data_IF_720211608771
#
_entry.id   IF_720211608771
#
_cell.length_a   1.000
_cell.length_b   1.000
_cell.length_c   1.000
_cell.angle_alpha   90.00
_cell.angle_beta   90.00
_cell.angle_gamma   90.00
#
_symmetry.space_group_name_H-M   'P 1'
#
loop_
_entity.id
_entity.type
_entity.pdbx_description
1 polymer ?
#
# COMPACT_ATOMS: atom_id res chain seq x y z
N UNK A 1 -7.53 8.71 7.83
CA UNK A 1 -7.00 7.76 6.48
C UNK A 1 -5.34 7.86 6.91
N UNK A 2 -3.96 6.75 6.69
CA UNK A 2 -3.31 7.04 7.00
C UNK A 2 -2.60 6.08 5.27
N UNK A 3 -1.57 6.99 4.78
CA UNK A 3 -1.05 6.92 3.57
C UNK A 3 0.54 6.21 4.25
N UNK A 4 0.98 5.42 3.43
CA UNK A 4 2.51 4.78 3.74
C UNK A 4 2.82 3.77 2.80
N UNK A 5 4.24 4.22 2.14
CA UNK A 5 4.84 3.85 1.26
C UNK A 5 6.36 3.02 2.01
N UNK A 6 6.49 2.61 0.41
CA UNK A 6 7.92 1.88 1.17
C UNK A 6 8.92 2.64 0.18
N UNK A 7 10.21 2.99 1.10
CA UNK A 7 11.57 3.83 0.79
C UNK A 7 11.93 4.02 -0.62
N UNK A 8 11.64 2.04 -0.81
CA UNK A 8 12.66 1.83 -2.45
C UNK A 8 11.69 1.77 -3.51
N UNK A 9 10.28 2.21 -3.31
CA UNK A 9 9.51 2.09 -4.26
C UNK A 9 9.16 3.97 -5.11
N UNK A 10 9.53 3.94 -5.97
CA UNK A 10 9.89 5.46 -6.78
C UNK A 10 8.30 5.96 -6.71
N UNK A 11 7.45 4.98 -7.36
CA UNK A 11 6.01 5.85 -7.45
C UNK A 11 5.16 6.07 -6.10
N UNK A 12 5.44 5.55 -4.96
CA UNK A 12 4.89 5.55 -3.97
C UNK A 12 5.48 6.44 -3.21
N UNK A 13 6.66 7.14 -3.35
CA UNK A 13 7.84 8.30 -3.11
C UNK A 13 7.31 9.05 -3.43
N UNK A 14 6.91 9.82 -4.81
CA UNK A 14 7.00 10.43 -5.86
C UNK A 14 5.20 11.00 -5.24
N UNK A 15 4.14 9.73 -5.27
CA UNK A 15 2.92 10.17 -5.19
C UNK A 15 2.83 10.50 -3.32
N UNK A 16 3.34 9.80 -2.50
CA UNK A 16 3.37 10.44 -0.95
C UNK A 16 3.96 11.58 -0.54
N UNK A 17 4.80 12.46 -1.66
CA UNK A 17 5.94 13.26 -1.58
C UNK A 17 4.35 14.70 -2.19
N UNK A 18 4.01 14.22 -3.29
CA UNK A 18 3.02 15.26 -3.79
C UNK A 18 1.62 15.32 -2.66
N UNK A 19 1.39 13.96 -2.12
CA UNK A 19 0.09 14.28 -1.34
C UNK A 19 0.80 15.11 0.02
N UNK A 20 1.82 14.86 0.66
CA UNK A 20 2.22 15.84 1.75
C UNK A 20 1.98 16.98 1.38
N UNK A 21 2.94 17.34 0.34
CA UNK A 21 3.01 18.64 0.15
C UNK A 21 2.12 19.56 -0.25
N UNK A 22 1.08 19.11 -0.93
CA UNK A 22 -0.04 19.69 -1.96
C UNK A 22 -1.89 19.95 -0.88
N UNK A 23 -1.59 18.39 -0.23
CA UNK A 23 -2.43 18.57 0.75
C UNK A 23 -2.40 18.65 2.02
N UNK A 24 -1.66 18.16 2.76
CA UNK A 24 -1.12 18.26 4.34
C UNK A 24 -1.38 16.92 4.90
N UNK A 25 -1.16 15.66 4.08
CA UNK A 25 -1.19 14.40 4.02
C UNK A 25 -0.48 13.71 4.95
N UNK A 26 -0.63 13.16 6.01
CA UNK A 26 -0.16 12.45 6.88
C UNK A 26 0.25 10.89 6.59
N UNK A 27 1.65 11.45 6.01
CA UNK A 27 2.31 10.08 5.12
C UNK A 27 3.77 9.71 6.27
N UNK A 28 3.50 8.14 5.89
CA UNK A 28 4.68 7.58 6.46
C UNK A 28 5.65 6.66 5.77
N UNK A 29 6.88 6.97 5.63
CA UNK A 29 7.96 6.16 5.10
C UNK A 29 8.39 4.54 5.82
N UNK A 30 7.88 3.30 5.10
CA UNK A 30 8.46 2.31 5.32
C UNK A 30 10.07 1.91 5.10
N UNK A 31 11.00 1.58 5.40
CA UNK A 31 12.44 0.94 5.01
C UNK A 31 12.14 -0.33 4.33
N UNK A 32 11.15 -1.14 3.82
CA UNK A 32 10.74 -1.98 3.30
C UNK A 32 9.07 -1.63 2.44
N UNK A 33 8.96 -2.18 1.60
CA UNK A 33 7.70 -2.35 0.83
C UNK A 33 6.42 -2.80 1.98
N UNK A 34 5.49 -1.88 2.24
CA UNK A 34 4.44 -2.04 2.72
C UNK A 34 3.62 -3.59 2.90
N UNK A 35 3.67 -4.09 1.62
CA UNK A 35 3.42 -5.94 1.64
C UNK A 35 3.88 -6.83 2.11
N UNK A 36 5.55 -6.36 2.40
CA UNK A 36 6.06 -7.63 3.61
C UNK A 36 5.39 -7.62 4.68
N UNK A 37 5.31 -6.39 5.48
CA UNK A 37 4.57 -6.41 6.85
C UNK A 37 3.19 -6.83 6.88
N UNK A 38 3.34 -7.51 7.66
CA UNK A 38 1.80 -8.29 7.84
C UNK A 38 0.47 -7.57 8.78
N UNK A 39 0.99 -6.75 9.62
CA UNK A 39 0.41 -5.87 10.06
C UNK A 39 1.16 -3.97 10.07
N UNK A 40 0.80 -4.07 8.63
CA UNK A 40 1.15 -2.36 8.61
C UNK A 40 0.56 -1.38 9.39
N UNK A 41 -0.19 -1.30 9.67
CA UNK A 41 -1.53 -0.27 10.84
C UNK A 41 -0.86 -0.58 11.67
N UNK A 42 0.10 -1.25 12.14
CA UNK A 42 0.67 -0.92 13.70
C UNK A 42 1.88 -0.09 13.74
N UNK A 43 2.52 -0.33 12.67
CA UNK A 43 3.78 0.57 12.08
C UNK A 43 3.65 2.15 11.81
N UNK A 44 2.13 2.30 11.22
CA UNK A 44 1.59 3.37 10.67
C UNK A 44 1.37 4.18 11.87
N UNK A 45 0.74 3.53 13.25
CA UNK A 45 -0.04 4.35 14.39
C UNK A 45 -1.84 4.48 13.96
N UNK A 46 -1.83 3.72 12.71
CA UNK A 46 -3.65 4.07 12.20
C UNK A 46 -4.28 3.31 13.50
N UNK A 47 -5.48 4.32 13.38
CA UNK A 47 -6.77 3.90 14.55
C UNK A 47 -7.36 3.13 13.92
N UNK A 48 -8.57 2.40 15.24
CA UNK A 48 -8.86 1.28 14.75
C UNK A 48 -9.94 1.91 13.49
N UNK A 49 -9.95 0.78 12.07
CA UNK A 49 -11.21 1.26 11.33
C UNK A 49 -10.67 2.69 10.70
N UNK A 50 -9.55 3.03 10.78
CA UNK A 50 -9.01 4.12 9.81
C UNK A 50 -8.33 3.50 8.67
N UNK A 51 -8.76 3.50 7.46
CA UNK A 51 -8.29 3.60 6.08
C UNK A 51 -6.84 3.83 6.11
N UNK A 52 -5.82 2.68 5.63
CA UNK A 52 -4.67 2.47 5.06
C UNK A 52 -4.96 2.86 3.25
N UNK A 53 -4.03 3.95 2.95
CA UNK A 53 -4.06 4.23 1.70
C UNK A 53 -2.14 3.77 1.03
N UNK A 54 -1.85 2.67 0.27
CA UNK A 54 -0.33 2.47 0.14
C UNK A 54 0.05 2.78 -1.43
N UNK A 55 0.21 3.79 -1.73
CA UNK A 55 0.65 4.00 -2.81
C UNK A 55 1.50 3.71 -3.43
N UNK A 56 1.69 2.52 -4.62
CA UNK A 56 2.94 2.27 -5.07
C UNK A 56 2.99 1.86 -6.22
N UNK A 57 4.25 1.57 -6.77
CA UNK A 57 4.78 1.12 -8.41
C UNK A 57 3.86 -0.22 -8.90
N UNK A 58 2.85 -0.70 -9.60
CA UNK A 58 2.85 -2.03 -10.35
C UNK A 58 3.76 -2.32 -11.60
N UNK A 59 4.23 -3.27 -11.52
CA UNK A 59 5.46 -3.64 -12.32
C UNK A 59 4.35 -4.82 -13.40
N UNK A 60 4.73 -5.04 -14.35
CA UNK A 60 4.18 -6.17 -15.34
C UNK A 60 4.80 -6.31 -16.48
N UNK A 61 5.28 -7.65 -16.95
CA UNK A 61 5.50 -7.53 -18.14
C UNK A 61 4.71 -7.16 -19.62
N UNK A 62 3.56 -6.73 -19.19
CA UNK A 62 2.76 -5.89 -20.51
C UNK A 62 3.56 -5.26 -20.52
N UNK A 63 4.28 -4.50 -19.70
CA UNK A 63 4.63 -3.14 -20.07
C UNK A 63 3.28 -1.86 -20.73
N UNK A 64 1.81 -2.14 -19.92
CA UNK A 64 1.15 -0.82 -19.98
C UNK A 64 1.23 -0.11 -18.79
N UNK A 65 0.95 1.58 -20.07
CA UNK A 65 0.78 2.51 -18.79
C UNK A 65 -0.90 2.33 -18.04
N UNK A 66 -0.61 2.14 -16.97
CA UNK A 66 -2.17 1.86 -15.86
C UNK A 66 -1.61 2.42 -14.61
N UNK A 67 -3.13 3.03 -14.37
CA UNK A 67 -3.41 3.84 -13.03
C UNK A 67 -4.34 2.50 -12.39
N UNK A 68 -4.29 1.69 -11.08
CA UNK A 68 -4.75 0.74 -10.63
C UNK A 68 -4.96 0.51 -9.13
N UNK A 69 -6.03 -0.14 -8.52
CA UNK A 69 -6.43 -0.07 -6.88
C UNK A 69 -6.67 -1.49 -7.02
N UNK A 70 -6.19 -2.17 -5.90
CA UNK A 70 -6.77 -3.53 -5.24
C UNK A 70 -6.44 -3.47 -4.01
N UNK A 71 -7.59 -4.53 -3.39
CA UNK A 71 -7.14 -5.22 -2.17
C UNK A 71 -5.88 -5.77 -2.16
N UNK A 72 -5.31 -6.19 -1.30
CA UNK A 72 -4.07 -7.14 -0.96
C UNK A 72 -4.48 -8.11 -0.71
N UNK A 73 -3.49 -9.42 -0.68
CA UNK A 73 -4.17 -10.86 -0.60
C UNK A 73 -4.40 -12.18 -1.40
N UNK A 74 -4.17 -13.15 -0.78
CA UNK A 74 -3.06 -14.20 -1.37
C UNK A 74 -4.55 -15.49 -1.58
N UNK A 75 -4.92 -15.95 -2.94
CA UNK A 75 -6.08 -16.66 -3.12
C UNK A 75 -5.48 -18.21 -2.87
N UNK A 76 -4.16 -18.69 -2.82
CA UNK A 76 -3.50 -19.66 -2.92
C UNK A 76 -1.77 -19.63 -2.27
N UNK A 77 -1.45 -19.20 -3.50
CA UNK A 77 0.35 -19.09 -2.77
C UNK A 77 0.22 -17.06 -2.41
N UNK A 78 1.49 -17.20 -1.42
CA UNK A 78 1.98 -16.12 -1.02
C UNK A 78 3.63 -15.56 -1.19
N UNK A 79 3.96 -16.02 -2.95
CA UNK A 79 5.25 -15.95 -2.96
C UNK A 79 5.83 -13.96 -3.15
N UNK A 80 4.70 -12.99 -2.48
CA UNK A 80 5.07 -11.82 -2.43
C UNK A 80 4.53 -11.10 -1.27
N UNK A 81 4.56 -11.84 0.10
CA UNK A 81 4.17 -11.42 1.10
C UNK A 81 3.09 -11.78 1.46
N UNK A 82 2.69 -11.68 3.05
CA UNK A 82 1.69 -12.14 3.41
C UNK A 82 1.12 -13.57 3.49
N UNK A 83 -0.17 -14.03 3.90
CA UNK A 83 -0.18 -15.63 4.77
C UNK A 83 -0.99 -16.38 2.88
N UNK A 84 -1.27 -17.45 2.85
CA UNK A 84 -1.75 -18.27 2.27
C UNK A 84 -3.20 -18.55 2.32
N UNK A 85 -4.30 -18.04 1.47
CA UNK A 85 -5.46 -18.18 1.93
C UNK A 85 -6.11 -17.11 2.72
N UNK A 86 -5.37 -15.85 2.58
CA UNK A 86 -5.44 -14.78 3.56
C UNK A 86 -5.85 -13.45 3.01
N UNK A 87 -6.99 -12.58 2.99
CA UNK A 87 -6.80 -11.21 2.50
C UNK A 87 -6.72 -10.56 3.56
N UNK A 88 -6.21 -9.15 2.84
CA UNK A 88 -6.21 -7.74 4.05
C UNK A 88 -7.79 -7.70 3.90
N UNK A 89 -8.62 -6.85 5.14
CA UNK A 89 -9.98 -6.63 5.09
C UNK A 89 -9.77 -5.13 4.28
N UNK A 90 -10.79 -4.62 3.40
CA UNK A 90 -10.74 -3.57 2.09
C UNK A 90 -11.99 -2.79 2.31
N UNK A 91 -11.67 -1.59 2.28
CA UNK A 91 -13.23 -0.85 1.63
C UNK A 91 -13.32 -0.91 0.35
N UNK A 92 -14.61 -1.94 -0.29
CA UNK A 92 -15.27 -2.19 -1.45
C UNK A 92 -15.64 -0.91 -2.18
N UNK A 93 -15.78 0.78 -1.63
CA UNK A 93 -15.78 1.92 -2.33
C UNK A 93 -14.71 2.26 -2.68
N UNK A 94 -13.57 1.91 -2.17
CA UNK A 94 -12.37 2.09 -2.69
C UNK A 94 -11.62 1.16 -3.52
N UNK A 95 -12.11 0.13 -4.56
CA UNK A 95 -11.36 -0.92 -4.59
C UNK A 95 -11.94 -1.24 -5.93
#
# INVERSE_FOLDING_TARGET
>A
MKVVYGKNDVAGSNISHFLEKNFSVDVREFEEHPIYHDYPEKLANAKPGELIIIPSQHKSLKNIRSLTVHAAGNFDTNEYGGARNKMSPYDAKFA
#
